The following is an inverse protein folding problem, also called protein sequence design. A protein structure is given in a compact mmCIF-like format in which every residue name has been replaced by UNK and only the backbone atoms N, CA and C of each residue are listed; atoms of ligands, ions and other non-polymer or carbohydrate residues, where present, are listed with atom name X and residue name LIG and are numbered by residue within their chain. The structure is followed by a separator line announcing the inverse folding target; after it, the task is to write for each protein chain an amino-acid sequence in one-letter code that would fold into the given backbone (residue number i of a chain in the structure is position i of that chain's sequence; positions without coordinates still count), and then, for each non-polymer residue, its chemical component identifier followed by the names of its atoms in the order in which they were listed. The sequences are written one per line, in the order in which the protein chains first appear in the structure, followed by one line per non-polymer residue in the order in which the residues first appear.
data_IF_070661670620
#
_entry.id   IF_070661670620
#
_cell.length_a   1.000
_cell.length_b   1.000
_cell.length_c   1.000
_cell.angle_alpha   90.00
_cell.angle_beta   90.00
_cell.angle_gamma   90.00
#
_symmetry.space_group_name_H-M   'P 1'
#
loop_
_entity.id
_entity.type
_entity.pdbx_description
1 polymer ?
#
# COMPACT_ATOMS: atom_id res chain seq x y z
N UNK A 1 0.30 15.96 -8.72
CA UNK A 1 -0.90 15.52 -8.89
C UNK A 1 -1.09 14.40 -8.07
N UNK A 2 -2.25 15.09 -7.71
CA UNK A 2 -3.14 13.87 -6.64
C UNK A 2 -4.39 12.81 -7.19
N UNK A 3 -3.86 11.43 -7.23
CA UNK A 3 -4.77 10.76 -8.09
C UNK A 3 -5.82 9.73 -6.58
N UNK A 4 -6.72 9.82 -6.93
CA UNK A 4 -7.71 8.76 -6.37
C UNK A 4 -7.44 7.75 -7.04
N UNK A 5 -6.88 6.27 -6.52
CA UNK A 5 -7.02 5.14 -7.18
C UNK A 5 -7.84 4.26 -6.80
N UNK A 6 -8.87 3.09 -7.27
CA UNK A 6 -9.42 2.42 -6.73
C UNK A 6 -9.00 1.23 -7.25
N UNK A 7 -8.12 0.43 -6.42
CA UNK A 7 -7.73 -0.66 -6.72
C UNK A 7 -8.74 -2.03 -6.53
N UNK A 8 -8.79 -3.34 -6.97
CA UNK A 8 -9.55 -4.24 -7.52
C UNK A 8 -9.87 -4.67 -5.82
N UNK A 9 -11.16 -5.48 -5.78
CA UNK A 9 -11.27 -5.95 -4.52
C UNK A 9 -10.77 -7.02 -3.70
N UNK A 10 -10.60 -7.13 -3.05
CA UNK A 10 -9.70 -8.16 -1.95
C UNK A 10 -10.84 -9.05 -1.19
N UNK A 11 -11.27 -10.37 -1.76
CA UNK A 11 -12.19 -11.22 -1.36
C UNK A 11 -11.39 -12.38 -0.18
N UNK A 12 -11.93 -11.67 0.89
CA UNK A 12 -10.92 -12.69 2.24
C UNK A 12 -12.88 -13.50 2.88
N UNK A 13 -12.40 -14.27 3.35
CA UNK A 13 -13.65 -15.36 3.83
C UNK A 13 -14.93 -15.09 3.88
N UNK A 14 -15.15 -13.89 4.95
CA UNK A 14 -16.11 -13.75 5.70
C UNK A 14 -16.79 -12.05 4.97
N UNK A 15 -15.60 -11.06 4.18
CA UNK A 15 -16.18 -10.50 3.95
C UNK A 15 -15.43 -10.12 2.36
N UNK A 16 -15.77 -8.93 1.53
CA UNK A 16 -14.88 -8.45 0.68
C UNK A 16 -14.74 -6.63 0.88
N UNK A 17 -13.74 -6.30 0.58
CA UNK A 17 -13.08 -5.12 0.66
C UNK A 17 -12.43 -4.25 -0.42
N UNK A 18 -12.91 -3.02 -0.83
CA UNK A 18 -12.39 -2.21 -1.65
C UNK A 18 -11.30 -1.42 -1.27
N UNK A 19 -10.05 -1.12 -1.15
CA UNK A 19 -8.93 -0.47 -1.03
C UNK A 19 -9.33 0.81 -1.95
N UNK A 20 -9.16 1.94 -1.49
CA UNK A 20 -8.78 3.24 -2.20
C UNK A 20 -7.99 3.76 -1.27
N UNK A 21 -6.97 4.87 -2.39
CA UNK A 21 -5.53 5.15 -2.04
C UNK A 21 -5.84 6.82 -2.88
N UNK A 22 -5.42 7.54 -2.09
CA UNK A 22 -5.33 9.11 -2.65
C UNK A 22 -3.42 9.15 -2.97
N UNK A 23 -3.28 9.02 -3.99
CA UNK A 23 -1.89 8.76 -4.27
C UNK A 23 -1.08 9.89 -5.19
N UNK A 24 -0.17 10.41 -4.32
CA UNK A 24 1.03 11.41 -4.67
C UNK A 24 2.01 10.60 -5.94
N UNK A 25 2.13 11.64 -6.89
CA UNK A 25 2.66 11.28 -7.74
C UNK A 25 3.64 12.56 -8.16
N UNK A 26 5.43 12.03 -7.90
CA UNK A 26 6.19 13.55 -8.30
C UNK A 26 7.46 12.85 -9.07
N UNK A 27 7.04 13.24 -9.96
CA UNK A 27 8.50 13.15 -11.03
C UNK A 27 9.84 14.19 -11.01
N UNK A 28 10.85 13.70 -10.85
CA UNK A 28 12.26 14.03 -10.62
C UNK A 28 13.01 13.15 -11.63
N UNK A 29 14.02 14.72 -12.09
CA UNK A 29 14.83 14.42 -13.28
C UNK A 29 16.14 15.14 -12.83
N UNK A 30 17.14 15.39 -13.45
CA UNK A 30 18.56 15.33 -13.51
C UNK A 30 19.16 15.37 -12.11
N UNK A 31 18.71 14.15 -11.16
CA UNK A 31 19.59 13.67 -9.86
C UNK A 31 18.73 14.13 -8.76
N UNK A 32 18.81 15.30 -8.80
CA UNK A 32 18.42 16.44 -7.77
C UNK A 32 17.77 15.84 -6.65
N UNK A 33 17.96 15.52 -5.01
CA UNK A 33 17.43 14.93 -4.41
C UNK A 33 16.66 13.80 -4.22
N UNK A 34 17.43 12.98 -5.08
CA UNK A 34 17.15 11.53 -5.20
C UNK A 34 17.49 10.21 -4.03
N UNK A 35 16.54 9.68 -3.58
CA UNK A 35 16.72 8.83 -2.24
C UNK A 35 17.87 8.43 -2.69
N UNK A 36 18.73 8.17 -1.45
CA UNK A 36 20.35 7.93 -1.37
C UNK A 36 20.40 6.22 -1.99
N UNK A 37 19.55 5.41 -2.38
CA UNK A 37 19.41 3.83 -2.79
C UNK A 37 19.27 4.34 -4.40
N UNK A 38 19.05 5.02 -4.75
CA UNK A 38 18.91 5.55 -6.41
C UNK A 38 20.34 5.15 -6.84
N UNK A 39 20.62 4.40 -8.02
CA UNK A 39 21.71 4.67 -9.00
C UNK A 39 22.22 6.21 -9.13
N UNK A 40 23.52 6.66 -9.20
CA UNK A 40 23.89 8.04 -9.89
C UNK A 40 23.28 8.35 -11.28
N UNK A 41 23.09 6.98 -12.11
CA UNK A 41 23.45 7.02 -13.25
C UNK A 41 21.75 7.07 -13.66
N UNK A 42 20.81 7.48 -12.96
CA UNK A 42 19.55 7.43 -13.05
C UNK A 42 19.31 8.39 -13.45
N UNK A 43 18.26 8.91 -14.77
CA UNK A 43 18.32 10.64 -15.17
C UNK A 43 17.03 10.85 -14.50
N UNK A 44 16.21 9.98 -14.15
CA UNK A 44 14.46 10.37 -14.33
C UNK A 44 14.06 9.20 -13.03
N UNK A 45 13.35 9.70 -11.96
CA UNK A 45 12.72 9.10 -11.24
C UNK A 45 11.26 9.24 -10.79
N UNK A 46 9.66 8.61 -10.65
CA UNK A 46 8.77 8.32 -10.37
C UNK A 46 9.06 8.19 -9.02
N UNK A 47 8.36 9.33 -8.01
CA UNK A 47 8.25 8.68 -6.81
C UNK A 47 6.69 8.73 -7.03
N UNK A 48 6.24 7.88 -5.65
CA UNK A 48 4.99 7.21 -5.76
C UNK A 48 4.72 7.54 -3.84
N UNK A 49 3.79 8.42 -3.14
CA UNK A 49 3.47 8.27 -1.88
C UNK A 49 1.92 8.23 -1.92
N UNK A 50 1.73 7.34 -0.84
CA UNK A 50 0.16 7.48 -0.59
C UNK A 50 0.10 8.34 0.55
N UNK A 51 -0.97 9.44 0.50
CA UNK A 51 -1.43 10.45 1.15
C UNK A 51 -2.37 9.98 2.01
N UNK A 52 -3.79 9.29 1.51
CA UNK A 52 -4.67 8.75 2.52
C UNK A 52 -4.95 7.70 2.02
N UNK A 53 -5.58 6.25 2.73
CA UNK A 53 -6.26 5.14 2.03
C UNK A 53 -7.64 4.88 2.66
N UNK A 54 -8.54 4.40 2.42
CA UNK A 54 -9.35 3.96 2.93
C UNK A 54 -9.56 2.44 2.41
N UNK A 55 -10.35 1.21 3.21
CA UNK A 55 -10.79 0.25 3.18
C UNK A 55 -12.40 0.05 3.28
N UNK A 56 -13.09 0.04 2.09
CA UNK A 56 -14.36 0.09 2.36
C UNK A 56 -14.84 -1.18 2.08
N UNK A 57 -16.04 -2.15 2.93
CA UNK A 57 -16.65 -2.74 3.11
C UNK A 57 -16.45 -3.86 4.76
N UNK A 58 -15.89 -2.95 5.29
CA UNK A 58 -15.56 -3.60 7.08
C UNK A 58 -16.44 -3.12 7.31
N UNK A 59 -17.38 -2.02 7.10
CA UNK A 59 -18.35 -1.14 7.74
C UNK A 59 -19.64 -2.58 7.75
N UNK A 60 -19.65 -3.45 7.45
CA UNK A 60 -20.63 -4.51 7.49
C UNK A 60 -20.69 -5.41 8.82
N UNK A 61 -19.54 -5.90 9.36
CA UNK A 61 -19.46 -6.57 10.06
C UNK A 61 -19.04 -5.98 11.72
N UNK A 62 -18.75 -4.62 12.13
CA UNK A 62 -18.51 -3.72 13.32
C UNK A 62 -19.19 -2.61 13.56
N UNK A 63 -20.13 -2.65 14.20
CA UNK A 63 -21.30 -1.65 14.76
C UNK A 63 -20.70 -1.28 15.95
N UNK A 64 -19.30 -1.98 16.47
CA UNK A 64 -19.18 -1.43 17.54
C UNK A 64 -17.81 -0.75 17.17
N UNK A 65 -17.42 0.60 18.33
CA UNK A 65 -16.45 1.27 17.74
C UNK A 65 -15.11 0.84 17.18
N UNK A 66 -14.83 1.31 16.30
CA UNK A 66 -13.61 0.83 15.28
C UNK A 66 -12.65 -0.50 15.94
N UNK A 67 -12.99 -1.54 15.75
CA UNK A 67 -12.25 -2.54 16.48
C UNK A 67 -10.30 -2.17 15.84
N UNK A 68 -10.69 -1.76 14.88
CA UNK A 68 -9.35 -2.45 13.72
C UNK A 68 -8.66 -0.49 13.42
N UNK A 69 -8.05 -0.25 14.35
CA UNK A 69 -6.96 0.76 14.36
C UNK A 69 -5.90 0.63 12.89
N UNK A 70 -6.12 0.75 11.81
CA UNK A 70 -5.02 0.34 10.66
C UNK A 70 -4.48 1.40 9.99
N UNK A 71 -3.31 1.00 10.32
CA UNK A 71 -2.31 2.41 9.56
C UNK A 71 -1.34 1.90 8.15
N UNK A 72 -1.37 2.61 7.16
CA UNK A 72 -1.17 1.93 5.78
C UNK A 72 0.18 3.25 5.39
N UNK A 73 1.34 3.12 5.72
CA UNK A 73 2.38 4.25 4.43
C UNK A 73 2.55 3.25 3.69
N UNK A 74 2.56 4.29 2.57
CA UNK A 74 3.11 3.64 1.46
C UNK A 74 4.16 4.53 0.66
N UNK A 75 5.40 4.21 0.17
CA UNK A 75 5.96 5.04 -0.57
C UNK A 75 7.15 4.54 -1.71
N UNK A 76 7.42 5.22 -2.78
CA UNK A 76 8.38 4.15 -3.88
C UNK A 76 8.55 5.03 -4.86
N UNK A 77 9.62 4.39 -5.57
CA UNK A 77 10.24 5.21 -6.49
C UNK A 77 10.66 4.15 -7.16
N UNK A 78 10.20 4.26 -8.90
CA UNK A 78 9.65 3.65 -10.72
C UNK A 78 11.04 4.38 -11.06
N UNK A 79 11.82 3.68 -11.71
CA UNK A 79 13.20 4.33 -12.40
C UNK A 79 13.21 3.57 -13.45
N UNK A 80 13.93 3.80 -14.51
CA UNK A 80 14.58 3.14 -15.93
C UNK A 80 16.15 2.48 -16.05
N UNK A 81 15.92 1.34 -15.35
CA UNK A 81 17.44 1.00 -15.45
C UNK A 81 17.99 0.14 -17.22
N UNK A 82 19.06 -0.03 -17.06
CA UNK A 82 19.50 0.10 -18.58
C UNK A 82 21.01 -0.88 -18.73
N UNK A 83 20.90 -2.23 -18.89
CA UNK A 83 22.17 -2.43 -19.31
C UNK A 83 22.64 -3.10 -21.03
N UNK A 84 23.07 -2.24 -21.16
CA UNK A 84 23.34 -1.99 -22.99
C UNK A 84 22.28 -2.13 -23.59
N UNK A 85 21.58 -2.64 -24.25
CA UNK A 85 20.04 -2.12 -25.27
C UNK A 85 19.13 -3.20 -24.53
N UNK A 86 19.02 -3.55 -23.03
CA UNK A 86 18.00 -3.67 -22.42
C UNK A 86 18.02 -2.49 -21.69
N UNK A 87 16.73 -2.66 -21.30
CA UNK A 87 15.48 -1.61 -20.41
C UNK A 87 14.94 -1.93 -19.78
N UNK A 88 14.85 -1.81 -18.47
CA UNK A 88 13.34 -2.34 -17.78
C UNK A 88 12.93 -1.08 -16.47
N UNK A 89 11.74 -0.99 -16.07
CA UNK A 89 11.70 -0.46 -15.06
C UNK A 89 11.90 -1.27 -13.62
N UNK A 90 12.79 -0.52 -13.26
CA UNK A 90 12.64 -1.08 -11.44
C UNK A 90 11.77 -0.16 -10.40
N UNK A 91 11.09 -0.99 -9.87
CA UNK A 91 10.39 -0.16 -8.85
C UNK A 91 11.05 -0.54 -7.25
N UNK A 92 10.63 0.16 -6.61
CA UNK A 92 11.40 0.50 -5.29
C UNK A 92 10.12 0.61 -4.51
N UNK A 93 9.37 -0.40 -3.49
CA UNK A 93 8.24 0.35 -2.87
C UNK A 93 8.46 -0.28 -1.72
N UNK A 94 8.65 0.46 -0.36
CA UNK A 94 8.18 0.48 0.74
C UNK A 94 6.83 0.48 1.24
N UNK A 95 6.14 -0.28 1.84
CA UNK A 95 4.87 -0.27 2.80
C UNK A 95 4.76 -0.62 4.31
N UNK A 96 4.31 0.19 5.18
CA UNK A 96 4.33 -0.05 6.58
C UNK A 96 3.14 -0.27 7.13
N UNK A 97 2.83 -1.09 7.31
CA UNK A 97 1.46 -1.74 8.05
C UNK A 97 1.16 -1.66 9.63
N UNK A 98 0.53 -1.16 10.05
CA UNK A 98 0.21 -0.88 12.00
C UNK A 98 -0.79 -1.40 12.22
N UNK A 99 -1.18 -2.33 13.08
CA UNK A 99 -2.66 -3.21 13.02
C UNK A 99 -2.64 -2.87 14.55
N UNK A 100 -3.37 -2.36 15.13
CA UNK A 100 -3.05 -2.27 16.83
C UNK A 100 -4.79 -2.83 17.01
N UNK A 101 -4.27 -3.96 17.83
CA UNK A 101 -5.63 -4.54 18.52
C UNK A 101 -6.21 -3.84 19.54
N UNK A 102 -7.48 -3.57 19.11
CA UNK A 102 -8.27 -2.71 20.58
C UNK A 102 -8.43 -3.72 21.68
N UNK A 103 -8.11 -3.59 23.09
CA UNK A 103 -9.03 -4.41 24.08
C UNK A 103 -10.34 -5.10 24.18
N UNK A 104 -11.32 -4.34 23.18
CA UNK A 104 -12.44 -4.90 22.96
C UNK A 104 -12.56 -6.30 22.01
N UNK A 105 -11.42 -6.70 21.81
CA UNK A 105 -10.79 -7.69 20.68
C UNK A 105 -11.15 -9.11 21.10
N UNK A 106 -11.42 -9.30 22.64
CA UNK A 106 -11.40 -10.72 23.69
C UNK A 106 -12.69 -10.66 22.90
N UNK A 107 -13.73 -9.90 22.68
CA UNK A 107 -15.01 -10.81 22.26
C UNK A 107 -14.88 -11.02 20.49
N UNK A 108 -13.84 -10.85 19.75
CA UNK A 108 -13.93 -11.04 18.53
C UNK A 108 -13.50 -12.30 18.08
N UNK A 109 -14.07 -13.11 17.33
CA UNK A 109 -13.82 -14.76 17.12
C UNK A 109 -12.53 -15.02 16.74
N UNK A 110 -12.25 -15.83 16.47
CA UNK A 110 -10.95 -15.60 15.66
C UNK A 110 -10.43 -16.14 14.49
N UNK A 111 -11.98 -16.76 14.21
CA UNK A 111 -11.87 -16.13 12.70
C UNK A 111 -11.63 -15.41 12.25
N UNK A 112 -12.04 -14.08 12.26
CA UNK A 112 -12.20 -12.52 12.46
C UNK A 112 -10.79 -12.52 12.01
N UNK A 113 -9.98 -12.30 13.26
CA UNK A 113 -8.75 -12.01 13.32
C UNK A 113 -7.73 -12.57 11.98
N UNK A 114 -8.16 -14.19 11.64
CA UNK A 114 -7.38 -14.81 10.49
C UNK A 114 -7.49 -13.75 9.27
N UNK A 115 -8.92 -13.78 9.21
CA UNK A 115 -9.22 -12.42 7.88
C UNK A 115 -8.58 -11.67 8.23
N UNK A 116 -8.45 -10.48 8.76
CA UNK A 116 -7.36 -9.38 9.07
C UNK A 116 -6.01 -9.85 8.77
N UNK A 117 -5.63 -10.76 9.22
CA UNK A 117 -3.86 -11.16 8.75
C UNK A 117 -4.34 -11.27 7.02
N UNK A 118 -5.18 -12.37 6.83
CA UNK A 118 -5.26 -13.02 5.29
C UNK A 118 -5.14 -11.59 4.70
N UNK A 119 -5.90 -10.00 5.04
CA UNK A 119 -6.15 -8.77 4.36
C UNK A 119 -4.52 -8.36 4.18
N UNK A 120 -3.94 -8.06 5.21
CA UNK A 120 -2.64 -7.97 5.83
C UNK A 120 -1.98 -8.15 4.57
N UNK A 121 -1.70 -9.63 4.35
CA UNK A 121 -0.84 -10.24 3.42
C UNK A 121 -1.41 -10.12 2.15
N UNK A 122 -3.02 -10.18 1.49
CA UNK A 122 -3.28 -9.64 0.12
C UNK A 122 -3.36 -8.38 -0.26
N UNK A 123 -2.95 -7.31 0.96
CA UNK A 123 -2.60 -5.91 0.53
C UNK A 123 -0.87 -6.22 0.08
N UNK A 124 -0.37 -6.66 0.86
CA UNK A 124 1.14 -6.88 0.72
C UNK A 124 1.33 -7.51 -0.86
N UNK A 125 0.90 -8.04 -1.06
CA UNK A 125 1.10 -8.80 -2.65
C UNK A 125 0.38 -8.13 -3.55
N UNK A 126 -0.61 -7.34 -3.31
CA UNK A 126 -1.09 -6.40 -4.83
C UNK A 126 -0.35 -5.45 -5.02
N UNK A 127 0.58 -5.36 -4.31
CA UNK A 127 1.39 -3.80 -4.26
C UNK A 127 3.28 -4.50 -4.61
N UNK A 128 2.94 -5.68 -4.86
CA UNK A 128 4.29 -6.52 -5.52
C UNK A 128 4.72 -6.90 -7.21
N UNK A 129 3.33 -6.41 -7.47
CA UNK A 129 3.42 -7.26 -9.28
C UNK A 129 3.64 -5.76 -10.19
#
# INVERSE_FOLDING_TARGET
EEWRIKMPPIQCIFFSVQPIADVRLRFKSNGEDYPPHIPHHISQILELQFIKWELQGLNTFYNIDDPFHFSLDVRGSIYPERRGKLSWLKNQIEMKISFVVSPAMIFVPEHVLQDAVELVRMLFLSFHI
#
